data_IF_504556141211
#
_entry.id   IF_504556141211
#
_cell.length_a   1.000
_cell.length_b   1.000
_cell.length_c   1.000
_cell.angle_alpha   90.00
_cell.angle_beta   90.00
_cell.angle_gamma   90.00
#
_symmetry.space_group_name_H-M   'P 1'
#
loop_
_entity.id
_entity.type
_entity.pdbx_description
1 polymer ?
#
# COMPACT_ATOMS: atom_id res chain seq x y z
N UNK A 1 -16.28 6.98 -0.90
CA UNK A 1 -16.32 8.25 -0.07
C UNK A 1 -17.00 7.42 1.67
N UNK A 2 -16.39 8.19 2.81
CA UNK A 2 -17.80 8.02 3.87
C UNK A 2 -19.23 8.37 3.78
N UNK A 3 -19.69 7.46 4.72
CA UNK A 3 -21.04 7.30 4.69
C UNK A 3 -21.55 8.46 6.15
N UNK A 4 -20.18 8.06 6.97
CA UNK A 4 -20.95 9.23 8.45
C UNK A 4 -20.71 10.05 8.27
N UNK A 5 -21.58 10.84 8.91
CA UNK A 5 -20.94 12.11 9.23
C UNK A 5 -20.74 12.52 10.54
N UNK A 6 -20.40 11.48 11.64
CA UNK A 6 -19.81 12.05 12.93
C UNK A 6 -18.13 11.77 12.34
N UNK A 7 -17.26 12.99 12.28
CA UNK A 7 -15.22 13.18 12.35
C UNK A 7 -14.74 11.75 13.02
N UNK A 8 -14.98 11.40 14.12
CA UNK A 8 -14.79 10.70 14.66
C UNK A 8 -14.80 8.94 14.12
N UNK A 9 -15.70 8.88 13.46
CA UNK A 9 -15.83 7.61 13.05
C UNK A 9 -16.18 7.17 11.34
N UNK A 10 -15.63 8.43 10.86
CA UNK A 10 -16.00 8.73 9.25
C UNK A 10 -14.86 7.83 8.24
N UNK A 11 -13.91 7.04 9.38
CA UNK A 11 -12.50 6.30 8.39
C UNK A 11 -12.37 5.42 9.80
N UNK A 12 -12.64 3.84 9.16
CA UNK A 12 -12.50 3.15 10.13
C UNK A 12 -12.21 1.83 9.27
N UNK A 13 -10.94 1.76 8.47
CA UNK A 13 -10.74 0.54 7.62
C UNK A 13 -10.59 -0.64 8.30
N UNK A 14 -11.06 -1.91 7.93
CA UNK A 14 -10.47 -3.35 8.37
C UNK A 14 -11.60 -2.96 9.57
N UNK A 15 -12.52 -3.06 10.03
CA UNK A 15 -13.64 -3.14 10.98
C UNK A 15 -14.83 -3.40 10.31
N UNK A 16 -15.52 -3.97 10.81
CA UNK A 16 -16.87 -4.28 10.67
C UNK A 16 -18.11 -3.14 10.85
N UNK A 17 -17.13 -1.87 10.75
CA UNK A 17 -17.88 -0.64 10.65
C UNK A 17 -17.43 0.50 9.34
N UNK A 18 -16.03 -0.24 8.91
CA UNK A 18 -15.73 0.62 7.47
C UNK A 18 -17.01 1.03 7.05
N UNK A 19 -16.88 2.41 6.21
CA UNK A 19 -17.93 2.79 6.40
C UNK A 19 -17.59 3.73 4.49
N UNK A 20 -16.18 3.49 4.30
CA UNK A 20 -15.93 4.56 2.70
C UNK A 20 -14.64 5.48 3.70
N UNK A 21 -13.41 5.34 2.53
CA UNK A 21 -12.56 6.84 2.64
C UNK A 21 -12.94 8.19 3.10
N UNK A 22 -12.45 8.98 4.05
CA UNK A 22 -12.60 10.53 3.69
C UNK A 22 -11.30 11.24 3.38
N UNK A 23 -11.53 12.03 2.26
CA UNK A 23 -10.78 12.78 1.04
C UNK A 23 -10.07 13.88 2.18
N UNK A 24 -8.50 13.60 2.05
CA UNK A 24 -7.55 14.74 2.29
C UNK A 24 -6.51 15.28 1.58
N UNK A 25 -5.96 16.68 2.00
CA UNK A 25 -5.15 17.07 1.11
C UNK A 25 -3.86 16.89 1.45
N UNK A 26 -2.89 17.02 0.24
CA UNK A 26 -1.48 16.97 0.98
C UNK A 26 -0.16 16.86 -0.05
N UNK A 27 1.14 17.24 -0.11
CA UNK A 27 2.10 17.20 -0.99
C UNK A 27 3.33 17.04 0.37
N UNK A 28 4.00 15.45 -1.05
CA UNK A 28 5.25 15.20 -0.75
C UNK A 28 6.12 15.22 -2.15
N UNK A 29 7.58 15.49 -1.97
CA UNK A 29 8.57 15.17 -2.96
C UNK A 29 9.39 14.16 -2.64
N UNK A 30 9.89 13.24 -3.50
CA UNK A 30 11.30 12.12 -3.60
C UNK A 30 12.15 12.51 -4.10
N UNK A 31 13.33 12.27 -4.30
CA UNK A 31 14.40 12.40 -5.25
C UNK A 31 14.82 10.30 -4.50
N UNK A 32 14.63 9.80 -5.79
CA UNK A 32 15.26 8.48 -6.02
C UNK A 32 16.39 8.37 -7.19
N UNK A 33 17.21 8.15 -6.74
CA UNK A 33 18.85 8.03 -7.48
C UNK A 33 19.59 6.61 -7.24
N UNK A 34 20.66 5.76 -8.01
CA UNK A 34 21.78 5.26 -8.02
C UNK A 34 22.24 5.31 -6.46
N UNK A 35 22.06 4.15 -5.81
CA UNK A 35 22.70 4.34 -4.36
C UNK A 35 23.99 5.03 -4.66
N UNK A 36 24.79 4.18 -5.92
CA UNK A 36 26.60 4.67 -5.95
C UNK A 36 26.84 5.97 -6.76
N UNK A 37 25.64 6.80 -6.99
CA UNK A 37 25.46 8.65 -7.26
C UNK A 37 25.24 9.07 -5.75
N UNK A 38 24.28 8.84 -5.04
CA UNK A 38 23.95 9.04 -3.60
C UNK A 38 25.68 9.13 -3.25
N UNK A 39 26.23 8.66 -2.84
CA UNK A 39 27.36 7.98 -2.29
C UNK A 39 27.98 8.55 -2.40
N UNK A 40 28.65 8.99 -4.23
CA UNK A 40 29.65 9.69 -4.68
C UNK A 40 29.44 11.13 -3.93
N UNK A 41 28.63 11.76 -3.91
CA UNK A 41 28.62 12.95 -4.21
C UNK A 41 28.46 13.28 -2.41
N UNK A 42 27.47 12.22 -1.73
CA UNK A 42 27.58 12.57 -0.13
C UNK A 42 26.29 12.59 0.48
N UNK A 43 25.63 12.09 -0.21
CA UNK A 43 23.70 12.85 -0.07
C UNK A 43 23.41 11.71 1.08
N UNK A 44 23.00 12.47 2.15
CA UNK A 44 22.07 11.73 2.85
C UNK A 44 21.15 10.69 2.59
N UNK A 45 21.00 9.55 2.84
CA UNK A 45 20.02 8.56 2.20
C UNK A 45 19.04 8.09 3.41
N UNK A 46 17.90 8.60 2.79
CA UNK A 46 16.91 8.25 3.99
C UNK A 46 15.87 6.87 3.91
N UNK A 47 15.97 5.87 3.05
CA UNK A 47 15.41 4.90 2.72
C UNK A 47 16.27 4.39 0.94
N UNK A 48 16.06 2.90 1.00
CA UNK A 48 16.04 2.43 0.27
C UNK A 48 15.14 1.55 -0.97
N UNK A 49 14.76 1.88 -2.17
CA UNK A 49 13.54 1.13 -2.69
C UNK A 49 14.14 0.01 -3.27
N UNK A 50 13.75 -1.26 -2.78
CA UNK A 50 14.56 -2.51 -2.42
C UNK A 50 13.98 -3.24 -3.69
N UNK A 51 12.30 -3.18 -3.87
CA UNK A 51 12.12 -3.82 -5.12
C UNK A 51 10.55 -3.07 -5.19
N UNK A 52 9.72 -3.45 -6.55
CA UNK A 52 8.78 -2.71 -7.07
C UNK A 52 7.51 -3.76 -7.96
N UNK A 53 6.55 -4.12 -7.91
CA UNK A 53 5.96 -4.75 -9.07
C UNK A 53 4.43 -4.24 -9.36
N UNK A 54 3.84 -3.97 -10.07
CA UNK A 54 2.83 -3.97 -10.40
C UNK A 54 1.73 -4.52 -11.23
N UNK A 55 0.39 -4.49 -10.75
CA UNK A 55 -0.87 -5.23 -11.51
C UNK A 55 -1.86 -4.24 -11.70
N UNK A 56 -2.90 -4.78 -12.64
CA UNK A 56 -4.30 -4.14 -12.97
C UNK A 56 -5.23 -5.15 -13.24
N UNK A 57 -5.91 -4.84 -12.37
CA UNK A 57 -7.47 -5.62 -12.55
C UNK A 57 -9.06 -5.02 -12.75
N UNK A 58 -8.83 -3.97 -12.60
CA UNK A 58 -10.04 -2.68 -13.13
C UNK A 58 -10.35 -2.53 -11.90
N UNK A 59 -11.17 -1.25 -11.70
CA UNK A 59 -12.08 -0.96 -10.72
C UNK A 59 -13.14 -1.65 -9.94
N UNK A 60 -12.96 -1.74 -8.97
CA UNK A 60 -14.15 -2.40 -8.08
C UNK A 60 -14.63 -4.16 -8.71
N UNK A 61 -13.20 -4.44 -8.78
CA UNK A 61 -12.75 -5.96 -9.12
C UNK A 61 -12.84 -6.62 -8.19
N UNK A 62 -13.14 -6.38 -6.40
CA UNK A 62 -12.16 -6.75 -5.61
C UNK A 62 -11.77 -8.36 -5.33
N UNK A 63 -12.47 -9.29 -5.80
CA UNK A 63 -12.08 -10.42 -5.90
C UNK A 63 -10.45 -10.74 -6.85
N UNK A 64 -10.74 -10.18 -8.18
CA UNK A 64 -9.84 -10.25 -9.06
C UNK A 64 -8.46 -9.29 -8.17
N UNK A 65 -8.75 -7.96 -7.52
CA UNK A 65 -7.80 -7.29 -6.80
C UNK A 65 -7.20 -8.43 -5.96
N UNK A 66 -7.78 -8.61 -5.02
CA UNK A 66 -7.26 -9.56 -3.95
C UNK A 66 -6.15 -10.57 -4.75
N UNK A 67 -6.07 -11.28 -6.20
CA UNK A 67 -5.08 -12.14 -6.75
C UNK A 67 -3.80 -10.72 -7.01
N UNK A 68 -4.52 -9.88 -8.33
CA UNK A 68 -3.57 -8.88 -8.63
C UNK A 68 -2.48 -8.11 -7.66
N UNK A 69 -3.24 -8.23 -6.54
CA UNK A 69 -2.35 -7.64 -4.84
C UNK A 69 -1.71 -8.65 -4.55
N UNK A 70 -1.83 -9.42 -4.45
CA UNK A 70 -0.93 -11.13 -4.18
C UNK A 70 0.11 -10.95 -5.03
N UNK A 71 0.31 -10.85 -6.22
CA UNK A 71 1.09 -10.89 -7.47
C UNK A 71 2.11 -9.59 -7.45
N UNK A 72 1.17 -8.46 -7.11
CA UNK A 72 1.91 -7.63 -7.06
C UNK A 72 2.90 -7.71 -5.58
N UNK A 73 2.29 -8.34 -4.55
CA UNK A 73 3.57 -8.22 -3.91
C UNK A 73 4.51 -9.18 -3.30
N UNK A 74 4.23 -10.42 -4.00
CA UNK A 74 5.05 -11.28 -4.29
C UNK A 74 5.85 -10.94 -4.83
N UNK A 75 5.82 -10.07 -6.15
CA UNK A 75 6.48 -9.75 -7.47
C UNK A 75 7.52 -8.39 -7.21
N UNK A 76 7.03 -7.70 -5.68
CA UNK A 76 7.61 -6.47 -5.56
C UNK A 76 8.91 -7.57 -4.46
N UNK A 77 8.57 -8.16 -3.56
CA UNK A 77 9.61 -8.86 -2.61
C UNK A 77 10.58 -9.74 -3.41
N UNK A 78 10.05 -10.64 -4.51
CA UNK A 78 11.24 -11.38 -5.31
C UNK A 78 12.19 -10.37 -5.60
N UNK A 79 11.54 -9.29 -6.47
CA UNK A 79 12.57 -7.64 -6.72
C UNK A 79 13.85 -7.86 -5.34
N UNK A 80 12.93 -7.59 -4.56
CA UNK A 80 13.65 -7.19 -3.14
C UNK A 80 14.53 -7.92 -2.67
N UNK A 81 14.68 -9.55 -2.95
CA UNK A 81 15.23 -10.67 -2.51
C UNK A 81 14.85 -10.66 -0.84
N UNK A 82 13.61 -10.21 -0.83
CA UNK A 82 13.05 -10.13 0.41
C UNK A 82 11.76 -11.49 1.36
N UNK A 83 11.95 -11.89 2.05
CA UNK A 83 11.17 -13.04 3.02
C UNK A 83 10.24 -12.10 3.43
N UNK A 84 8.61 -12.95 3.08
CA UNK A 84 7.76 -12.01 3.88
C UNK A 84 7.27 -11.66 5.19
N UNK A 85 8.25 -12.66 5.93
CA UNK A 85 8.59 -13.13 6.74
C UNK A 85 9.98 -11.98 7.81
N UNK A 86 10.91 -11.41 7.04
CA UNK A 86 11.50 -9.83 7.26
C UNK A 86 10.76 -8.89 7.30
N UNK A 87 9.68 -8.72 7.25
CA UNK A 87 8.22 -7.22 6.58
C UNK A 87 7.68 -7.06 8.44
N UNK A 88 8.55 -5.72 8.70
CA UNK A 88 8.08 -5.59 10.22
C UNK A 88 6.80 -4.73 9.57
N UNK A 89 6.52 -3.80 8.95
CA UNK A 89 5.16 -3.18 8.63
C UNK A 89 4.80 -3.13 6.95
N UNK A 90 3.26 -3.17 7.32
CA UNK A 90 2.69 -2.95 5.89
C UNK A 90 1.95 -1.50 6.22
N UNK A 91 2.45 -0.48 5.16
CA UNK A 91 1.47 0.82 5.11
C UNK A 91 0.10 -0.05 4.14
N UNK A 92 -0.93 0.01 4.41
CA UNK A 92 -2.03 -0.57 3.42
C UNK A 92 -3.04 0.37 2.65
N UNK A 93 -3.41 0.60 1.75
CA UNK A 93 -4.40 1.18 1.14
C UNK A 93 -5.46 1.82 1.86
N UNK A 94 -6.11 0.77 2.82
CA UNK A 94 -6.87 0.77 3.42
C UNK A 94 -8.60 1.46 2.92
N UNK A 95 -9.10 1.09 1.72
CA UNK A 95 -9.79 2.32 1.45
C UNK A 95 -11.06 2.11 2.34
N UNK A 96 -11.39 1.86 3.10
CA UNK A 96 -12.40 1.64 3.91
C UNK A 96 -13.73 1.20 3.56
N UNK A 97 -13.64 0.47 2.58
CA UNK A 97 -14.79 0.22 2.00
C UNK A 97 -14.69 -1.63 2.30
N UNK A 98 -15.66 -2.64 3.02
CA UNK A 98 -15.72 -3.86 3.46
C UNK A 98 -14.98 -5.00 2.18
N UNK A 99 -15.72 -4.81 1.44
CA UNK A 99 -15.20 -5.85 0.32
C UNK A 99 -13.29 -5.65 -0.23
N UNK A 100 -13.10 -4.36 -0.26
CA UNK A 100 -11.86 -4.00 -0.90
C UNK A 100 -11.09 -4.15 0.62
N UNK A 101 -11.16 -3.80 1.61
CA UNK A 101 -10.45 -4.05 2.91
C UNK A 101 -10.07 -5.38 3.15
N UNK A 102 -11.31 -6.10 3.11
CA UNK A 102 -11.31 -7.36 2.90
C UNK A 102 -10.17 -8.34 1.37
N UNK A 103 -10.38 -7.40 0.85
CA UNK A 103 -9.24 -8.23 -0.40
C UNK A 103 -8.05 -7.93 -0.49
N UNK A 104 -7.86 -6.62 0.38
CA UNK A 104 -6.45 -6.46 0.60
C UNK A 104 -6.00 -7.16 1.75
N UNK A 105 -6.38 -7.35 3.04
CA UNK A 105 -6.27 -8.30 4.29
C UNK A 105 -5.96 -9.81 3.52
N UNK A 106 -6.79 -10.61 2.97
CA UNK A 106 -6.76 -11.52 1.94
C UNK A 106 -5.25 -11.68 1.64
N UNK A 107 -4.48 -10.42 0.46
CA UNK A 107 -3.91 -10.58 -0.44
C UNK A 107 -2.21 -10.21 0.57
N UNK A 108 -2.74 -9.92 1.89
CA UNK A 108 -1.28 -9.64 2.76
C UNK A 108 -1.04 -10.75 3.52
N UNK A 109 -2.11 -11.29 4.36
CA UNK A 109 -2.05 -12.59 4.55
C UNK A 109 -1.82 -13.63 4.28
#
# INVERSE_FOLDING_TARGET
LSTVDDPERAYRPFTASACGFVPAEGGAMLVVEAESSARRRGAPVRATLAGYAATFTGASRWEHSREGLAQAILGALDEAGCAPEEIDVVFADALGVPEADRAEALAIA
#
